data_IF_876980303165
#
_entry.id   IF_876980303165
#
_cell.length_a   1.000
_cell.length_b   1.000
_cell.length_c   1.000
_cell.angle_alpha   90.00
_cell.angle_beta   90.00
_cell.angle_gamma   90.00
#
_symmetry.space_group_name_H-M   'P 1'
#
loop_
_entity.id
_entity.type
_entity.pdbx_description
1 polymer ?
#
# COMPACT_ATOMS: atom_id res chain seq x y z
N UNK A 1 -21.92 5.43 12.18
CA UNK A 1 -23.30 5.77 11.70
C UNK A 1 -23.29 4.58 11.06
N UNK A 2 -23.77 3.48 11.51
CA UNK A 2 -24.10 2.20 10.28
C UNK A 2 -25.02 2.46 9.19
N UNK A 3 -24.99 2.65 7.89
CA UNK A 3 -26.41 2.40 7.01
C UNK A 3 -27.04 1.43 7.30
N UNK A 4 -28.58 1.59 7.49
CA UNK A 4 -28.88 0.24 8.11
C UNK A 4 -29.63 -0.58 6.77
N UNK A 5 -29.26 -0.42 5.86
CA UNK A 5 -29.66 -0.76 4.33
C UNK A 5 -28.28 -1.58 4.03
N UNK A 6 -27.30 -1.44 4.82
CA UNK A 6 -26.26 -2.47 4.10
C UNK A 6 -25.71 -3.28 5.72
N UNK A 7 -26.27 -4.72 6.15
CA UNK A 7 -26.03 -5.77 6.90
C UNK A 7 -25.12 -6.81 6.25
N UNK A 8 -24.02 -6.60 6.15
CA UNK A 8 -22.80 -7.48 6.31
C UNK A 8 -22.58 -8.51 7.02
N UNK A 9 -23.70 -8.69 7.83
CA UNK A 9 -23.87 -10.43 7.60
C UNK A 9 -24.84 -11.30 6.64
N UNK A 10 -25.57 -10.38 6.12
CA UNK A 10 -26.86 -10.66 5.81
C UNK A 10 -26.05 -10.87 3.94
N UNK A 11 -26.20 -11.70 3.52
CA UNK A 11 -25.95 -11.53 1.96
C UNK A 11 -26.96 -11.43 1.12
N UNK A 12 -28.19 -11.01 1.11
CA UNK A 12 -29.24 -10.58 0.72
C UNK A 12 -29.92 -9.27 1.68
N UNK A 13 -29.80 -8.51 0.59
CA UNK A 13 -30.66 -6.87 1.18
C UNK A 13 -31.62 -7.07 0.00
N UNK A 14 -33.29 -6.92 0.28
CA UNK A 14 -34.35 -6.40 -0.34
C UNK A 14 -34.26 -7.18 -1.08
N UNK A 15 -33.98 -8.57 -1.81
CA UNK A 15 -33.65 -8.99 -2.81
C UNK A 15 -32.61 -9.07 -4.00
N UNK A 16 -31.43 -8.03 -3.49
CA UNK A 16 -30.46 -7.87 -3.99
C UNK A 16 -29.42 -8.96 -3.54
N UNK A 17 -28.80 -9.66 -4.54
CA UNK A 17 -27.69 -10.14 -3.71
C UNK A 17 -26.55 -9.85 -4.37
N UNK A 18 -25.62 -9.57 -3.75
CA UNK A 18 -23.89 -9.29 -3.88
C UNK A 18 -22.94 -10.49 -2.89
N UNK A 19 -22.15 -10.47 -4.40
CA UNK A 19 -20.88 -11.36 -4.13
C UNK A 19 -19.71 -10.99 -3.45
N UNK A 20 -19.28 -11.32 -2.37
CA UNK A 20 -17.76 -10.70 -1.95
C UNK A 20 -16.82 -11.12 -2.33
N UNK A 21 -15.88 -10.72 -2.63
CA UNK A 21 -14.54 -10.68 -3.20
C UNK A 21 -13.75 -11.05 -1.83
N UNK A 22 -13.36 -12.10 -1.12
CA UNK A 22 -12.69 -12.81 -0.15
C UNK A 22 -11.44 -13.54 -0.99
N UNK A 23 -11.01 -13.53 -1.91
CA UNK A 23 -9.56 -14.38 -1.72
C UNK A 23 -8.65 -13.18 -2.59
N UNK A 24 -7.29 -13.00 -1.53
CA UNK A 24 -6.47 -12.25 -2.34
C UNK A 24 -5.33 -12.95 -2.57
N UNK A 25 -5.33 -12.60 -4.00
CA UNK A 25 -4.09 -13.26 -4.84
C UNK A 25 -2.44 -12.72 -4.41
N UNK A 26 -2.88 -10.98 -4.35
CA UNK A 26 -1.57 -10.16 -4.02
C UNK A 26 -1.13 -10.10 -3.37
N UNK A 27 -1.59 -9.45 -2.03
CA UNK A 27 -0.78 -9.17 -0.57
C UNK A 27 -0.34 -10.37 0.70
N UNK A 28 0.54 -9.98 0.94
CA UNK A 28 1.16 -10.77 2.16
C UNK A 28 -0.37 -10.74 3.44
N UNK A 29 -0.17 -11.96 4.32
CA UNK A 29 -1.12 -11.54 5.12
C UNK A 29 -1.27 -10.67 6.28
N UNK A 30 -0.11 -9.77 6.38
CA UNK A 30 0.07 -8.66 7.29
C UNK A 30 -0.49 -7.53 7.23
N UNK A 31 -0.62 -7.36 5.75
CA UNK A 31 -0.61 -6.03 4.96
C UNK A 31 -2.44 -6.04 4.58
N UNK A 32 -2.81 -7.44 4.60
CA UNK A 32 -4.42 -7.56 5.09
C UNK A 32 -4.79 -7.85 6.10
N UNK A 33 -4.58 -8.13 7.55
CA UNK A 33 -4.67 -7.70 8.79
C UNK A 33 -5.50 -6.58 9.06
N UNK A 34 -5.09 -5.95 8.61
CA UNK A 34 -6.12 -4.49 9.48
C UNK A 34 -7.60 -4.39 8.35
N UNK A 35 -7.57 -4.18 7.08
CA UNK A 35 -8.45 -4.09 6.31
C UNK A 35 -9.56 -5.65 6.31
N UNK A 36 -9.20 -7.06 6.79
CA UNK A 36 -9.55 -7.88 6.77
C UNK A 36 -10.57 -7.78 7.90
N UNK A 37 -9.80 -7.35 9.24
CA UNK A 37 -10.61 -6.73 10.23
C UNK A 37 -12.25 -6.15 9.89
N UNK A 38 -11.38 -4.83 9.62
CA UNK A 38 -12.55 -3.96 9.51
C UNK A 38 -13.51 -3.39 8.67
N UNK A 39 -13.52 -4.55 7.43
CA UNK A 39 -14.37 -4.47 6.32
C UNK A 39 -14.40 -5.57 6.13
N UNK A 40 -14.24 -6.97 5.94
CA UNK A 40 -14.26 -8.29 5.98
C UNK A 40 -14.93 -8.91 6.62
N UNK A 41 -14.90 -8.16 8.21
CA UNK A 41 -15.55 -9.72 9.03
C UNK A 41 -14.82 -10.68 9.40
N UNK A 42 -13.05 -10.63 9.09
CA UNK A 42 -12.34 -11.94 9.28
C UNK A 42 -12.39 -12.71 7.94
N UNK A 43 -13.22 -12.66 7.29
CA UNK A 43 -13.58 -13.44 5.79
C UNK A 43 -12.59 -13.84 4.80
N UNK A 44 -11.22 -12.34 4.83
CA UNK A 44 -10.52 -12.39 3.73
C UNK A 44 -9.39 -13.45 3.74
N UNK A 45 -9.03 -13.95 2.63
CA UNK A 45 -8.43 -15.27 2.79
C UNK A 45 -7.42 -14.81 1.76
N UNK A 46 -5.93 -14.85 2.24
CA UNK A 46 -4.28 -14.87 1.98
C UNK A 46 -4.17 -15.28 0.55
N UNK A 47 -4.17 -15.58 -0.98
CA UNK A 47 -4.12 -16.79 -1.69
C UNK A 47 -3.26 -16.50 -2.47
N UNK A 48 -2.28 -15.38 -2.03
CA UNK A 48 -0.66 -14.94 -2.83
C UNK A 48 0.10 -15.95 -2.52
N UNK A 49 0.85 -16.21 -3.55
CA UNK A 49 2.05 -17.73 -3.84
C UNK A 49 3.16 -17.03 -2.94
N UNK A 50 3.74 -17.72 -2.17
CA UNK A 50 5.12 -17.87 -1.18
C UNK A 50 5.93 -17.29 -2.02
N UNK A 51 6.37 -17.28 -3.15
CA UNK A 51 7.32 -16.79 -3.71
C UNK A 51 6.72 -15.38 -4.24
N UNK A 52 5.94 -14.66 -4.29
CA UNK A 52 5.07 -13.37 -4.35
C UNK A 52 5.17 -12.29 -3.04
N UNK A 53 4.58 -13.11 -2.04
CA UNK A 53 5.05 -12.38 -1.26
C UNK A 53 6.36 -12.55 -0.10
N UNK A 54 7.49 -13.29 -0.33
CA UNK A 54 8.65 -13.60 -0.05
C UNK A 54 9.73 -12.68 -0.68
N UNK A 55 9.23 -12.05 -1.94
CA UNK A 55 10.25 -11.51 -3.18
C UNK A 55 10.85 -10.38 -2.36
N UNK A 56 10.52 -9.82 -1.39
CA UNK A 56 11.03 -8.40 -0.47
C UNK A 56 11.29 -8.90 0.90
N UNK A 57 10.97 -9.97 0.97
CA UNK A 57 11.37 -10.61 2.83
C UNK A 57 12.30 -10.51 2.97
N UNK A 58 13.53 -10.28 2.41
CA UNK A 58 15.49 -10.34 2.60
C UNK A 58 15.68 -9.11 2.98
N UNK A 59 14.98 -8.25 2.37
CA UNK A 59 15.42 -6.81 2.17
C UNK A 59 15.74 -6.28 3.67
N UNK A 60 16.82 -5.47 4.10
CA UNK A 60 17.75 -4.85 5.13
C UNK A 60 16.85 -3.64 5.81
N UNK A 61 16.24 -2.90 5.02
CA UNK A 61 15.09 -1.91 5.15
C UNK A 61 14.27 -2.03 6.18
N UNK A 62 13.68 -3.68 6.38
CA UNK A 62 12.73 -3.68 6.81
C UNK A 62 13.01 -3.31 8.40
N UNK A 63 11.87 -2.67 9.20
CA UNK A 63 12.26 -2.15 10.44
C UNK A 63 11.91 -3.25 11.71
N UNK A 64 11.13 -4.12 11.00
CA UNK A 64 10.46 -5.80 11.58
C UNK A 64 10.78 -6.65 11.02
N UNK A 65 11.36 -7.51 11.15
CA UNK A 65 11.26 -8.81 10.04
C UNK A 65 10.31 -9.60 9.75
N UNK A 66 9.96 -9.91 8.92
CA UNK A 66 8.25 -10.75 8.53
C UNK A 66 7.34 -9.45 8.53
N UNK A 67 7.29 -8.09 8.59
CA UNK A 67 6.48 -7.37 8.88
C UNK A 67 6.87 -6.67 7.34
N UNK A 68 6.34 -6.95 6.49
CA UNK A 68 6.36 -5.80 5.25
C UNK A 68 5.60 -4.65 5.27
N UNK A 69 5.42 -3.85 6.23
CA UNK A 69 5.14 -2.06 6.00
C UNK A 69 5.65 -1.45 6.75
N UNK A 70 5.82 -0.09 6.60
CA UNK A 70 6.93 0.89 6.90
C UNK A 70 6.08 1.70 7.33
N UNK A 71 5.64 2.70 8.58
CA UNK A 71 5.26 4.02 8.75
C UNK A 71 5.71 4.49 9.08
N UNK A 72 6.56 5.44 7.91
CA UNK A 72 7.38 6.67 8.51
C UNK A 72 6.72 8.07 8.18
N UNK A 73 6.80 8.47 9.68
CA UNK A 73 6.45 9.98 9.66
C UNK A 73 7.40 11.00 9.36
N UNK A 74 7.01 12.20 8.49
CA UNK A 74 8.22 13.18 7.99
C UNK A 74 7.39 14.34 8.57
N UNK A 75 8.49 15.26 8.64
CA UNK A 75 8.15 16.68 9.04
C UNK A 75 8.55 17.46 7.84
N UNK A 76 7.81 17.79 7.12
CA UNK A 76 8.06 18.35 5.82
C UNK A 76 7.25 20.17 5.96
N UNK A 77 7.54 20.69 4.87
CA UNK A 77 5.77 22.21 4.89
C UNK A 77 5.47 21.52 3.36
N UNK A 78 4.10 21.71 3.07
CA UNK A 78 3.60 21.50 1.76
C UNK A 78 3.60 22.40 1.06
N UNK A 79 4.25 22.42 -0.30
CA UNK A 79 4.54 23.32 -1.38
C UNK A 79 3.86 23.38 -2.75
N UNK A 80 3.63 24.22 -3.14
CA UNK A 80 2.59 24.44 -4.22
C UNK A 80 3.52 25.01 -5.16
N UNK A 81 3.21 24.31 -6.75
CA UNK A 81 3.55 25.16 -7.38
C UNK A 81 2.70 25.76 -8.13
N UNK A 82 3.49 27.62 -8.66
CA UNK A 82 2.21 28.75 -8.95
C UNK A 82 1.00 28.45 -9.95
N UNK A 83 1.39 27.53 -10.46
CA UNK A 83 0.27 26.75 -11.69
C UNK A 83 -0.23 26.34 -11.63
N UNK A 84 -0.19 25.33 -10.58
CA UNK A 84 -0.30 23.88 -10.59
C UNK A 84 -1.74 23.89 -8.91
N UNK A 85 -2.67 23.51 -8.77
CA UNK A 85 -3.57 23.25 -7.75
C UNK A 85 -3.15 22.36 -6.24
N UNK A 86 -2.16 21.63 -7.18
CA UNK A 86 -1.97 20.81 -6.23
C UNK A 86 -0.60 21.24 -5.19
N UNK A 87 -0.34 20.19 -4.14
CA UNK A 87 0.36 20.26 -3.03
C UNK A 87 1.21 19.26 -3.09
N UNK A 88 2.57 19.68 -2.93
CA UNK A 88 4.15 18.21 -2.38
C UNK A 88 4.47 18.76 -1.24
N UNK A 89 5.35 17.62 -0.82
CA UNK A 89 6.27 17.92 0.29
C UNK A 89 7.59 17.16 -0.33
N UNK A 90 8.48 18.04 -0.17
CA UNK A 90 10.00 17.74 -0.30
C UNK A 90 10.46 16.81 0.37
N UNK A 91 10.29 17.30 1.42
CA UNK A 91 10.98 15.95 2.28
C UNK A 91 10.20 14.42 2.55
N UNK A 92 9.16 14.34 2.06
CA UNK A 92 8.27 12.95 1.43
C UNK A 92 9.08 12.65 0.67
N UNK A 93 9.27 13.06 -0.61
CA UNK A 93 9.71 12.85 -1.80
C UNK A 93 11.17 12.07 -1.29
N UNK A 94 11.83 13.26 -0.97
CA UNK A 94 13.13 12.47 -0.80
C UNK A 94 13.55 10.56 -0.04
N UNK A 95 12.37 10.86 1.12
CA UNK A 95 12.20 9.85 1.89
C UNK A 95 11.92 8.91 1.18
N UNK A 96 10.71 9.01 0.12
CA UNK A 96 10.68 7.82 -0.68
C UNK A 96 11.48 7.40 -1.67
N UNK A 97 11.92 8.20 -1.85
CA UNK A 97 13.46 8.43 -3.11
C UNK A 97 14.60 7.34 -2.12
N UNK A 98 15.19 7.60 -1.45
CA UNK A 98 15.61 6.50 -0.09
C UNK A 98 15.43 5.26 -0.11
N UNK A 99 14.04 5.01 -0.08
CA UNK A 99 13.38 4.15 -0.09
C UNK A 99 13.51 2.98 -1.31
N UNK A 100 13.25 3.72 -2.27
CA UNK A 100 13.35 2.89 -3.58
C UNK A 100 15.11 2.62 -4.23
N UNK A 101 15.81 3.61 -3.54
CA UNK A 101 17.22 3.59 -4.04
C UNK A 101 17.66 2.14 -3.39
N UNK A 102 17.46 2.22 -1.84
CA UNK A 102 18.01 1.18 -0.43
C UNK A 102 17.26 -0.34 -1.43
N UNK A 103 15.76 -0.34 -1.83
CA UNK A 103 15.14 -1.24 -2.38
C UNK A 103 16.09 -1.67 -3.88
N UNK A 104 16.12 -0.84 -4.42
CA UNK A 104 16.43 -1.21 -5.88
C UNK A 104 17.98 -1.80 -6.20
N UNK A 105 18.74 -1.16 -5.13
CA UNK A 105 20.47 -1.61 -5.18
C UNK A 105 20.69 -2.58 -3.46
N UNK A 106 19.64 -3.27 -3.36
CA UNK A 106 19.56 -4.05 -2.26
C UNK A 106 20.55 -5.51 -2.80
N UNK A 107 21.32 -6.16 -2.62
CA UNK A 107 21.76 -7.34 -2.72
C UNK A 107 21.15 -8.45 -2.49
N UNK A 108 19.91 -8.31 -1.61
CA UNK A 108 19.60 -9.65 -1.37
C UNK A 108 17.92 -9.43 -1.55
N UNK A 109 17.84 -8.69 -2.15
CA UNK A 109 16.29 -8.86 -2.67
C UNK A 109 16.65 -8.18 -4.34
N UNK A 110 15.89 -8.54 -5.03
CA UNK A 110 15.59 -8.36 -6.73
C UNK A 110 14.10 -7.89 -7.09
N UNK A 111 14.44 -6.41 -7.21
CA UNK A 111 13.16 -5.39 -7.19
C UNK A 111 13.31 -4.31 -9.08
N UNK A 112 12.40 -4.49 -9.49
CA UNK A 112 12.66 -4.07 -11.15
C UNK A 112 11.84 -2.89 -10.77
N UNK A 113 12.19 -1.40 -11.18
CA UNK A 113 11.79 -0.14 -11.19
C UNK A 113 10.24 -0.24 -11.56
N UNK A 114 9.77 -1.41 -12.58
CA UNK A 114 8.25 -1.58 -12.86
C UNK A 114 7.73 -2.12 -11.99
N UNK A 115 8.20 -2.76 -11.12
CA UNK A 115 7.58 -3.43 -9.67
C UNK A 115 7.40 -2.99 -8.84
N UNK A 116 7.61 -1.71 -9.18
CA UNK A 116 7.14 -0.12 -7.51
C UNK A 116 6.06 0.66 -7.95
N UNK A 117 5.30 0.58 -7.48
CA UNK A 117 4.09 1.73 -7.52
C UNK A 117 3.64 2.31 -6.48
N UNK A 118 3.94 4.01 -6.69
CA UNK A 118 3.66 5.18 -5.72
C UNK A 118 2.18 5.68 -6.05
N UNK A 119 1.42 5.40 -5.01
CA UNK A 119 0.49 6.08 -4.84
C UNK A 119 0.59 7.24 -3.79
N UNK A 120 0.04 8.93 -4.41
CA UNK A 120 0.18 9.96 -3.75
C UNK A 120 -1.69 10.64 -3.27
N UNK A 121 -1.68 10.66 -2.89
CA UNK A 121 -3.29 12.04 -2.99
C UNK A 121 -2.82 13.20 -3.11
N UNK A 122 -1.84 13.18 -3.85
CA UNK A 122 -1.40 14.77 -4.41
C UNK A 122 -0.29 14.33 -5.70
N UNK A 123 -0.88 15.22 -6.91
CA UNK A 123 0.22 15.35 -8.15
C UNK A 123 1.29 15.54 -7.74
N UNK A 124 2.44 14.43 -7.49
CA UNK A 124 3.67 14.87 -7.11
C UNK A 124 4.48 14.93 -8.22
N UNK A 125 5.15 15.55 -8.54
CA UNK A 125 6.12 15.52 -9.59
C UNK A 125 6.80 14.26 -9.49
N UNK A 126 7.35 13.36 -10.43
CA UNK A 126 7.37 11.83 -10.41
C UNK A 126 9.25 12.31 -10.29
N UNK A 127 9.64 11.36 -9.10
CA UNK A 127 10.00 11.55 -8.91
C UNK A 127 11.77 11.26 -9.40
N UNK A 128 11.47 10.78 -10.52
CA UNK A 128 12.13 10.35 -11.47
C UNK A 128 12.94 11.44 -12.91
N UNK A 129 11.70 12.41 -12.75
CA UNK A 129 12.26 13.19 -13.41
C UNK A 129 12.73 14.97 -13.56
N UNK A 130 13.50 14.66 -12.47
CA UNK A 130 14.35 15.77 -12.10
C UNK A 130 16.08 15.11 -12.89
N UNK A 131 16.28 16.25 -13.37
CA UNK A 131 17.47 15.85 -14.24
C UNK A 131 18.86 16.68 -13.36
#
# INVERSE_FOLDING_TARGET
>A
MSNPQYDHRNFAYRGVTYTKLIQNYRNHPAILATPNKEFYAGELQPCAPVSIIASVRRWEGWPTPDFPIIFHSVKGRDERDGVDPSFFNIAEISIIRQYVDSLTSSRQVRVLDSEIGEHSFYSTPRPFDID
#
